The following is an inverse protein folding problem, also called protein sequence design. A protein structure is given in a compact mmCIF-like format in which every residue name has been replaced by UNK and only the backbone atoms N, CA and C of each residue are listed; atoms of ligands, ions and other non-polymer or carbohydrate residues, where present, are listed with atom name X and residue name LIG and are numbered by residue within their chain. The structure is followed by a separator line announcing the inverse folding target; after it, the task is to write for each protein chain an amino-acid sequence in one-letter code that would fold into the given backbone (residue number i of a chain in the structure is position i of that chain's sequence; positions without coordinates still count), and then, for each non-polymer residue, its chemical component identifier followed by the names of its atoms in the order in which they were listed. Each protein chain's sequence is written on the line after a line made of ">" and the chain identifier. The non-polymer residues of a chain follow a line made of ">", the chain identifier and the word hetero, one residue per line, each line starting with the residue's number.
data_IF_500557463962
#
_entry.id   IF_500557463962
#
_cell.length_a   1.000
_cell.length_b   1.000
_cell.length_c   1.000
_cell.angle_alpha   90.00
_cell.angle_beta   90.00
_cell.angle_gamma   90.00
#
_symmetry.space_group_name_H-M   'P 1'
#
loop_
_entity.id
_entity.type
_entity.pdbx_description
1 polymer ?
#
# COMPACT_ATOMS: atom_id res chain seq x y z
N UNK A 1 3.76 -22.41 5.27
CA UNK A 1 4.79 -22.04 5.87
C UNK A 1 5.16 -21.01 5.42
N UNK A 2 4.26 -19.89 5.98
CA UNK A 2 3.88 -18.45 5.15
C UNK A 2 5.94 -18.02 5.67
N UNK A 3 6.74 -17.99 4.15
CA UNK A 3 7.52 -16.85 4.41
C UNK A 3 7.63 -15.42 5.21
N UNK A 4 7.53 -14.81 5.58
CA UNK A 4 7.39 -13.33 6.33
C UNK A 4 8.52 -12.23 5.59
N UNK A 5 8.65 -12.37 4.64
CA UNK A 5 9.42 -11.85 3.76
C UNK A 5 9.41 -10.55 4.48
N UNK A 6 10.38 -10.35 5.17
CA UNK A 6 10.73 -8.68 5.77
C UNK A 6 11.83 -7.94 5.43
N UNK A 7 10.82 -6.56 5.06
CA UNK A 7 12.55 -6.18 4.35
C UNK A 7 12.86 -4.66 5.33
N UNK A 8 14.09 -4.36 5.87
CA UNK A 8 14.37 -3.30 6.54
C UNK A 8 13.76 -1.97 6.28
N UNK A 9 13.28 -0.91 6.97
CA UNK A 9 13.57 0.35 6.60
C UNK A 9 14.11 1.00 6.31
N UNK A 10 15.15 0.63 6.83
CA UNK A 10 17.04 1.52 6.34
C UNK A 10 17.67 1.35 4.92
N UNK A 11 17.17 -0.74 5.20
CA UNK A 11 17.64 -0.55 3.40
C UNK A 11 16.46 -0.35 2.55
N UNK A 12 14.99 -0.36 2.93
CA UNK A 12 13.88 0.31 1.75
C UNK A 12 14.64 1.87 1.67
N UNK A 13 14.53 2.51 2.41
CA UNK A 13 15.11 4.25 2.48
C UNK A 13 16.38 4.55 1.72
N UNK A 14 16.98 3.57 1.83
CA UNK A 14 18.15 3.71 0.74
C UNK A 14 18.42 3.21 -0.61
N UNK A 15 17.26 2.13 -0.85
CA UNK A 15 17.51 2.05 -1.93
C UNK A 15 16.45 2.89 -2.67
N UNK A 16 15.45 3.28 -2.06
CA UNK A 16 14.22 4.39 -2.98
C UNK A 16 14.65 6.04 -3.07
N UNK A 17 15.53 6.29 -1.85
CA UNK A 17 16.51 7.74 -1.75
C UNK A 17 14.96 8.48 -1.14
N UNK A 18 14.27 7.44 -0.05
CA UNK A 18 13.55 8.33 0.70
C UNK A 18 13.65 8.84 2.49
N UNK A 19 13.19 9.39 2.86
CA UNK A 19 13.64 9.99 4.20
C UNK A 19 12.70 8.79 5.18
N UNK A 20 13.18 8.15 5.90
CA UNK A 20 12.85 7.14 7.19
C UNK A 20 11.07 7.69 7.82
N UNK A 21 11.25 9.12 7.82
CA UNK A 21 9.81 10.44 8.29
C UNK A 21 9.09 10.18 7.20
N UNK A 22 9.23 9.79 6.07
CA UNK A 22 7.63 9.23 5.31
C UNK A 22 7.34 8.25 5.66
N UNK A 23 8.42 6.84 5.68
CA UNK A 23 7.71 5.89 6.33
C UNK A 23 7.09 5.80 7.73
N UNK A 24 7.22 6.25 8.83
CA UNK A 24 6.63 6.72 9.65
C UNK A 24 5.69 7.58 9.66
N UNK A 25 5.29 8.84 8.76
CA UNK A 25 3.88 8.95 8.24
C UNK A 25 3.25 8.14 7.88
N UNK A 26 3.78 7.15 6.72
CA UNK A 26 2.39 6.47 6.25
C UNK A 26 1.68 5.43 7.39
N UNK A 27 2.54 4.62 8.51
CA UNK A 27 2.30 4.34 9.77
C UNK A 27 1.23 5.16 10.54
N UNK A 28 1.93 5.98 10.74
CA UNK A 28 0.54 7.19 11.40
C UNK A 28 -0.77 7.42 10.67
N UNK A 29 -0.73 7.31 9.10
CA UNK A 29 -2.21 7.15 8.62
C UNK A 29 -2.64 5.92 8.79
N UNK A 30 -1.87 5.20 9.17
CA UNK A 30 -2.42 3.08 9.17
C UNK A 30 -2.48 3.17 7.35
N UNK A 31 -1.99 3.91 6.56
CA UNK A 31 -1.34 3.19 5.58
C UNK A 31 -0.51 2.13 5.13
N UNK A 32 0.31 1.75 6.19
CA UNK A 32 1.26 0.24 6.37
C UNK A 32 1.47 0.19 7.45
N UNK A 33 2.03 -0.78 7.79
CA UNK A 33 2.11 -1.90 8.49
C UNK A 33 3.70 -1.81 8.91
N UNK A 34 4.31 -1.28 9.93
CA UNK A 34 5.66 -1.62 10.27
C UNK A 34 5.48 -2.57 11.46
N UNK A 35 6.69 -3.90 10.91
CA UNK A 35 6.98 -5.00 12.22
C UNK A 35 8.41 -4.57 12.95
N UNK A 36 8.18 -4.45 14.05
CA UNK A 36 9.45 -4.00 15.11
C UNK A 36 9.83 -5.13 15.40
N UNK A 37 11.24 -5.61 15.44
CA UNK A 37 11.81 -6.80 15.78
C UNK A 37 13.63 -6.64 16.02
N UNK A 38 14.27 -6.93 17.40
CA UNK A 38 15.51 -6.22 17.93
C UNK A 38 15.85 -5.14 17.88
N UNK A 39 15.08 -4.42 18.34
CA UNK A 39 15.36 -2.99 17.94
C UNK A 39 15.45 -2.14 16.39
N UNK A 40 15.41 -3.09 15.60
CA UNK A 40 15.12 -2.59 14.11
C UNK A 40 13.41 -2.47 13.65
N UNK A 41 13.25 -1.35 12.80
CA UNK A 41 11.86 -1.37 12.00
C UNK A 41 11.98 -2.37 10.76
N UNK A 42 11.22 -2.87 10.08
CA UNK A 42 10.84 -4.10 8.84
C UNK A 42 9.23 -3.46 8.27
N UNK A 43 8.90 -3.38 6.81
CA UNK A 43 8.12 -3.64 6.00
C UNK A 43 7.68 -5.13 5.42
N UNK A 44 6.86 -5.66 5.53
CA UNK A 44 6.38 -6.83 4.78
C UNK A 44 6.51 -6.71 3.16
N UNK A 45 7.02 -7.68 2.61
CA UNK A 45 7.16 -7.46 1.13
C UNK A 45 6.41 -7.42 0.20
N UNK A 46 4.80 -7.61 0.56
CA UNK A 46 3.86 -7.75 0.91
C UNK A 46 2.93 -6.22 0.66
N UNK A 47 3.76 -5.22 1.19
CA UNK A 47 3.19 -3.88 1.19
C UNK A 47 4.00 -3.30 0.17
N UNK A 48 5.13 -3.66 -0.33
CA UNK A 48 5.79 -3.03 -0.77
C UNK A 48 5.77 -1.99 -2.22
N UNK A 49 4.61 -2.95 -2.45
CA UNK A 49 4.37 -2.08 -3.87
C UNK A 49 2.88 -1.28 -3.81
N UNK A 50 2.35 -1.03 -2.21
CA UNK A 50 1.64 0.09 -2.04
C UNK A 50 2.39 1.42 -2.00
N UNK A 51 3.95 0.85 -0.88
CA UNK A 51 4.61 1.95 -0.69
C UNK A 51 5.10 2.69 -1.91
N UNK A 52 5.48 1.81 -2.69
CA UNK A 52 5.49 2.18 -4.32
C UNK A 52 4.53 3.25 -4.65
N UNK A 53 3.51 2.86 -4.78
CA UNK A 53 2.53 3.43 -5.23
C UNK A 53 2.31 4.99 -4.29
N UNK A 54 2.16 4.48 -3.24
CA UNK A 54 2.05 5.92 -2.38
C UNK A 54 3.38 7.19 -2.33
N UNK A 55 3.88 6.71 -2.78
CA UNK A 55 5.56 7.49 -2.84
C UNK A 55 5.56 8.43 -4.16
N UNK A 56 4.92 7.61 -5.07
CA UNK A 56 4.77 8.13 -6.49
C UNK A 56 3.79 9.33 -6.95
N UNK A 57 2.13 8.97 -5.66
CA UNK A 57 1.46 10.09 -5.81
C UNK A 57 2.03 10.94 -4.61
N UNK A 58 3.31 10.86 -3.42
CA UNK A 58 3.51 12.20 -2.96
C UNK A 58 4.42 12.99 -3.86
N UNK A 59 5.60 12.06 -4.40
CA UNK A 59 7.29 12.51 -4.65
C UNK A 59 6.63 12.91 -6.20
N UNK A 60 5.79 12.30 -7.15
CA UNK A 60 5.79 12.66 -8.58
C UNK A 60 4.61 13.52 -8.64
N UNK A 61 3.24 13.58 -7.97
CA UNK A 61 2.49 14.18 -8.26
C UNK A 61 1.55 15.18 -7.16
N UNK A 62 3.00 15.35 -6.08
CA UNK A 62 2.96 16.84 -4.67
C UNK A 62 1.59 16.57 -4.25
N UNK A 63 1.08 15.00 -4.20
CA UNK A 63 -0.05 15.18 -2.88
C UNK A 63 0.26 14.94 -1.75
N UNK A 64 0.10 15.80 -0.79
CA UNK A 64 0.04 15.66 0.32
C UNK A 64 -0.21 14.53 1.46
N UNK A 65 0.14 14.17 2.64
CA UNK A 65 -0.51 12.85 3.43
C UNK A 65 -1.98 12.99 3.27
N UNK A 66 -2.60 13.83 3.97
CA UNK A 66 -4.14 13.74 4.07
C UNK A 66 -4.57 13.53 2.39
N UNK A 67 -4.02 14.02 1.34
CA UNK A 67 -4.81 13.89 0.00
C UNK A 67 -4.48 12.32 -0.84
N UNK A 68 -3.18 12.17 0.21
CA UNK A 68 -2.64 10.57 -0.01
C UNK A 68 -3.58 9.14 0.54
N UNK A 69 -4.11 9.82 1.88
CA UNK A 69 -5.03 9.18 2.58
C UNK A 69 -6.59 8.94 1.82
N UNK A 70 -6.49 10.14 1.85
CA UNK A 70 -8.00 10.06 1.01
C UNK A 70 -8.31 9.53 -0.42
N UNK A 71 -7.36 9.62 -1.41
CA UNK A 71 -6.64 9.36 -2.38
C UNK A 71 -7.05 7.49 -2.45
N UNK A 72 -5.99 7.33 -1.39
CA UNK A 72 -5.81 5.37 -0.98
C UNK A 72 -7.44 4.92 -0.57
N UNK A 73 -7.65 5.73 0.53
CA UNK A 73 -9.28 5.53 0.71
C UNK A 73 -10.52 4.97 -0.45
N UNK A 74 -10.18 5.86 -1.17
CA UNK A 74 -11.31 6.26 -2.92
C UNK A 74 -10.69 5.09 -3.62
N UNK A 75 -9.41 4.81 -3.63
CA UNK A 75 -8.88 3.93 -4.71
C UNK A 75 -9.18 2.64 -4.41
N UNK A 76 -9.45 2.18 -2.74
CA UNK A 76 -9.85 1.17 -2.48
C UNK A 76 -11.34 0.64 -2.17
N UNK A 77 -12.17 1.74 -2.66
CA UNK A 77 -13.40 2.06 -2.87
C UNK A 77 -14.00 1.72 -4.23
N UNK A 78 -12.91 2.08 -4.52
CA UNK A 78 -13.26 2.01 -6.75
C UNK A 78 -12.59 0.23 -7.09
N UNK A 79 -12.11 -0.24 -6.25
CA UNK A 79 -11.35 -1.63 -6.30
C UNK A 79 -12.56 -2.47 -6.00
N UNK A 80 -13.46 -2.10 -4.96
CA UNK A 80 -13.91 -3.01 -4.29
C UNK A 80 -15.30 -3.17 -4.99
N UNK A 81 -15.79 -1.90 -5.90
CA UNK A 81 -16.79 -1.70 -6.73
C UNK A 81 -16.88 -2.42 -7.99
N UNK A 82 -15.20 -2.56 -8.57
CA UNK A 82 -14.72 -3.07 -9.78
C UNK A 82 -15.17 -4.77 -9.70
N UNK A 83 -14.42 -5.48 -8.46
CA UNK A 83 -14.60 -6.54 -8.07
C UNK A 83 -16.08 -6.96 -8.02
N UNK A 84 -16.76 -6.17 -7.26
CA UNK A 84 -18.38 -6.40 -7.26
C UNK A 84 -18.81 -6.47 -8.40
N UNK A 85 -18.72 -6.05 -9.46
CA UNK A 85 -18.95 -5.53 -11.11
C UNK A 85 -18.50 -7.06 -11.83
N UNK A 86 -17.29 -7.19 -11.73
CA UNK A 86 -16.94 -8.37 -12.40
C UNK A 86 -17.70 -9.52 -11.36
N UNK A 87 -17.62 -9.83 -10.56
CA UNK A 87 -18.52 -10.77 -9.93
C UNK A 87 -20.20 -11.03 -10.56
N UNK A 88 -20.91 -9.75 -10.60
CA UNK A 88 -21.57 -9.88 -11.18
C UNK A 88 -21.95 -10.32 -12.80
N UNK A 89 -21.65 -9.64 -13.20
CA UNK A 89 -20.91 -10.14 -14.59
C UNK A 89 -20.46 -11.62 -14.87
N UNK A 90 -19.39 -12.23 -13.74
CA UNK A 90 -19.31 -13.64 -13.98
C UNK A 90 -20.53 -14.57 -13.78
N UNK A 91 -21.67 -13.81 -12.73
CA UNK A 91 -22.79 -14.64 -12.53
C UNK A 91 -23.95 -14.58 -13.38
N UNK A 92 -23.97 -13.55 -14.28
CA UNK A 92 -25.03 -13.09 -15.32
C UNK A 92 -24.24 -13.44 -16.37
N UNK A 93 -23.22 -14.24 -16.98
CA UNK A 93 -22.59 -15.16 -17.79
C UNK A 93 -23.16 -16.65 -17.44
N UNK A 94 -22.92 -16.81 -16.65
CA UNK A 94 -23.43 -18.38 -16.05
C UNK A 94 -25.11 -18.17 -16.36
N UNK A 95 -25.85 -17.61 -16.24
CA UNK A 95 -27.32 -17.78 -16.80
C UNK A 95 -27.89 -17.32 -18.27
N UNK A 96 -26.38 -16.84 -19.17
CA UNK A 96 -26.95 -16.43 -20.38
C UNK A 96 -26.37 -17.54 -21.35
N UNK A 97 -25.80 -18.47 -20.64
CA UNK A 97 -24.85 -19.97 -21.51
C UNK A 97 -25.82 -20.93 -21.04
#
# INVERSE_FOLDING_TARGET
>A
MEVIDLISITTFCTHYNVPTTFINQLEDYELIEIVVSEQDQYIKVTQINEVEKMMRLHYDLNINLEGLDAVYNLLKRVETLQSEITSLNNKLRLYED
#
